data_IF_760705455752
#
_entry.id   IF_760705455752
#
_cell.length_a   1.000
_cell.length_b   1.000
_cell.length_c   1.000
_cell.angle_alpha   90.00
_cell.angle_beta   90.00
_cell.angle_gamma   90.00
#
_symmetry.space_group_name_H-M   'P 1'
#
loop_
_entity.id
_entity.type
_entity.pdbx_description
1 polymer ?
#
# COMPACT_ATOMS: atom_id res chain seq x y z
N UNK A 1 29.95 -15.79 -3.35
CA UNK A 1 28.58 -16.30 -2.64
C UNK A 1 27.92 -16.77 -3.79
N UNK A 2 27.81 -17.54 -4.55
CA UNK A 2 27.56 -17.85 -6.59
C UNK A 2 26.34 -18.90 -5.88
N UNK A 3 26.28 -19.22 -5.06
CA UNK A 3 25.07 -20.16 -4.70
C UNK A 3 23.75 -19.64 -4.32
N UNK A 4 22.40 -19.87 -5.57
CA UNK A 4 21.41 -19.45 -5.20
C UNK A 4 20.65 -19.74 -4.29
N UNK A 5 21.12 -20.76 -3.73
CA UNK A 5 19.90 -21.44 -2.39
C UNK A 5 20.87 -20.87 -1.12
N UNK A 6 22.09 -20.00 -0.35
CA UNK A 6 22.79 -19.50 -0.01
C UNK A 6 21.65 -18.42 0.68
N UNK A 7 21.43 -17.73 -1.05
CA UNK A 7 20.53 -16.35 -0.87
C UNK A 7 19.00 -16.29 -0.31
N UNK A 8 18.67 -17.63 -0.18
CA UNK A 8 17.41 -17.83 0.33
C UNK A 8 17.07 -17.36 1.66
N UNK A 9 18.01 -18.34 2.52
CA UNK A 9 17.99 -17.61 3.89
C UNK A 9 18.23 -16.29 4.33
N UNK A 10 19.63 -15.76 3.66
CA UNK A 10 19.55 -14.00 3.91
C UNK A 10 18.50 -13.51 3.37
N UNK A 11 18.06 -13.53 2.52
CA UNK A 11 16.81 -12.86 1.57
C UNK A 11 15.75 -12.83 2.88
N UNK A 12 15.73 -14.13 3.90
CA UNK A 12 14.14 -14.56 4.65
C UNK A 12 15.07 -13.77 5.78
N UNK A 13 15.68 -13.35 6.37
CA UNK A 13 16.53 -12.53 7.45
C UNK A 13 16.66 -10.95 7.03
N UNK A 14 16.89 -10.96 5.70
CA UNK A 14 16.65 -9.50 5.54
C UNK A 14 15.55 -8.99 5.36
N UNK A 15 14.75 -9.46 4.85
CA UNK A 15 12.90 -9.34 4.81
C UNK A 15 12.34 -9.39 6.39
N UNK A 16 12.86 -10.60 7.10
CA UNK A 16 12.00 -9.88 8.67
C UNK A 16 12.49 -8.98 9.08
N UNK A 17 13.90 -8.61 9.33
CA UNK A 17 14.74 -7.60 9.36
C UNK A 17 13.98 -6.27 9.54
N UNK A 18 13.62 -5.96 7.86
CA UNK A 18 12.92 -4.92 7.18
C UNK A 18 11.98 -4.15 7.51
N UNK A 19 10.69 -5.74 7.59
CA UNK A 19 9.57 -5.70 7.92
C UNK A 19 9.50 -5.21 9.46
N UNK A 20 10.32 -5.34 10.63
CA UNK A 20 10.34 -5.25 11.82
C UNK A 20 10.72 -3.99 11.67
N UNK A 21 11.84 -3.75 11.46
CA UNK A 21 12.40 -1.57 10.94
C UNK A 21 11.19 -0.96 10.60
N UNK A 22 10.41 -1.56 9.40
CA UNK A 22 8.88 -0.90 9.36
C UNK A 22 7.94 -0.57 10.08
N UNK A 23 7.66 -1.57 10.63
CA UNK A 23 6.58 -1.64 11.67
C UNK A 23 6.93 -0.81 13.16
N UNK A 24 8.38 -1.35 13.56
CA UNK A 24 8.92 -0.34 14.62
C UNK A 24 8.89 1.47 14.22
N UNK A 25 8.88 1.48 12.95
CA UNK A 25 9.11 3.37 13.08
C UNK A 25 7.92 3.38 12.59
N UNK A 26 6.71 2.97 12.44
CA UNK A 26 5.55 3.32 11.96
C UNK A 26 5.03 3.38 13.41
N UNK A 27 4.68 2.68 14.50
CA UNK A 27 4.48 2.43 15.22
C UNK A 27 4.96 3.47 16.59
N UNK A 28 6.18 4.09 16.27
CA UNK A 28 7.38 5.00 16.96
C UNK A 28 6.18 6.33 16.63
N UNK A 29 6.41 6.42 15.30
CA UNK A 29 5.43 7.38 14.61
C UNK A 29 3.83 8.14 15.05
N UNK A 30 3.52 6.85 14.81
CA UNK A 30 1.83 6.80 15.46
C UNK A 30 2.30 7.49 17.02
N UNK A 31 2.69 6.59 17.56
CA UNK A 31 2.77 6.78 19.41
C UNK A 31 3.35 8.22 19.92
N UNK A 32 4.35 8.98 19.43
CA UNK A 32 4.48 10.22 19.06
C UNK A 32 3.81 11.35 18.47
N UNK A 33 3.20 11.04 17.61
CA UNK A 33 2.58 12.19 16.71
C UNK A 33 1.28 12.67 17.72
N UNK A 34 1.01 13.76 17.68
CA UNK A 34 0.28 14.62 18.55
C UNK A 34 -1.16 14.55 17.11
N UNK A 35 -3.08 13.91 17.94
CA UNK A 35 -3.82 14.32 16.77
C UNK A 35 -4.31 14.98 16.01
N UNK A 36 -3.61 16.71 15.91
CA UNK A 36 -3.67 17.18 15.46
C UNK A 36 -2.48 17.77 13.76
N UNK A 37 -1.77 16.89 14.09
CA UNK A 37 -0.35 16.66 12.91
C UNK A 37 -0.19 15.56 12.48
N UNK A 38 -0.81 14.30 13.44
CA UNK A 38 -0.73 12.73 12.78
C UNK A 38 -0.59 13.02 11.01
N UNK A 39 -1.52 13.31 10.76
CA UNK A 39 -2.03 12.63 9.32
C UNK A 39 -0.72 13.55 8.41
N UNK A 40 -0.22 14.39 8.55
CA UNK A 40 1.05 15.72 8.43
C UNK A 40 2.05 14.25 8.42
N UNK A 41 2.43 14.13 9.95
CA UNK A 41 3.74 13.65 9.69
C UNK A 41 3.74 11.86 9.13
N UNK A 42 2.46 11.32 8.70
CA UNK A 42 2.47 9.77 8.21
C UNK A 42 2.44 10.34 6.88
N UNK A 43 1.81 11.54 6.38
CA UNK A 43 2.53 11.88 5.12
C UNK A 43 4.11 11.98 4.54
N UNK A 44 4.16 12.31 5.57
CA UNK A 44 5.81 13.08 5.40
C UNK A 44 6.44 11.84 5.36
N UNK A 45 6.89 11.13 6.55
CA UNK A 45 7.07 9.74 5.95
C UNK A 45 6.56 8.97 5.13
N UNK A 46 5.33 8.63 4.48
CA UNK A 46 5.25 8.05 3.04
C UNK A 46 6.00 8.57 1.65
N UNK A 47 6.09 10.36 1.95
CA UNK A 47 6.86 10.69 0.88
C UNK A 47 8.34 10.75 1.09
N UNK A 48 9.15 10.60 2.15
CA UNK A 48 10.61 10.25 2.32
C UNK A 48 10.82 8.67 1.74
N UNK A 49 9.31 7.81 1.98
CA UNK A 49 9.95 6.20 1.78
C UNK A 49 10.12 6.08 0.34
N UNK A 50 8.84 6.69 -0.09
CA UNK A 50 8.58 6.69 -1.53
C UNK A 50 9.54 7.20 -2.53
N UNK A 51 10.16 8.25 -2.13
CA UNK A 51 11.37 8.87 -2.70
C UNK A 51 12.87 8.30 -2.27
N UNK A 52 12.68 7.75 -0.90
CA UNK A 52 14.37 7.03 -0.96
C UNK A 52 14.16 5.67 -1.62
N UNK A 53 13.06 5.21 -2.65
CA UNK A 53 12.54 3.85 -3.35
C UNK A 53 13.28 4.22 -4.24
N UNK A 54 12.58 5.38 -5.24
CA UNK A 54 13.16 6.19 -5.95
C UNK A 54 14.54 6.38 -6.31
N UNK A 55 15.34 7.07 -4.69
CA UNK A 55 16.75 7.05 -5.13
C UNK A 55 17.21 5.68 -5.19
N UNK A 56 17.16 4.66 -4.64
CA UNK A 56 17.64 3.56 -4.74
C UNK A 56 17.24 3.05 -6.16
N UNK A 57 16.83 2.95 -6.92
CA UNK A 57 16.72 2.72 -7.80
C UNK A 57 17.66 3.55 -9.05
N UNK A 58 17.72 4.72 -8.93
CA UNK A 58 18.65 5.86 -9.46
C UNK A 58 19.81 4.91 -9.16
N UNK A 59 20.44 4.55 -8.20
CA UNK A 59 21.70 4.03 -7.14
C UNK A 59 22.04 2.93 -7.86
N UNK A 60 21.24 2.15 -8.66
CA UNK A 60 21.66 0.82 -9.57
C UNK A 60 22.21 1.42 -10.93
N UNK A 61 22.52 2.83 -11.05
CA UNK A 61 23.35 3.00 -11.92
C UNK A 61 24.90 3.66 -11.73
N UNK A 62 24.95 3.37 -10.75
CA UNK A 62 26.26 3.88 -10.28
C UNK A 62 27.21 3.02 -10.34
N UNK A 63 27.18 1.50 -10.80
CA UNK A 63 28.22 0.91 -10.86
C UNK A 63 27.25 -0.43 -11.39
N UNK A 64 28.08 -1.43 -11.98
CA UNK A 64 27.60 -2.55 -12.01
C UNK A 64 26.88 -3.62 -11.28
N UNK A 65 25.61 -4.28 -11.27
CA UNK A 65 25.23 -5.27 -10.02
C UNK A 65 25.64 -6.53 -10.14
N UNK A 66 27.02 -6.63 -10.34
CA UNK A 66 28.32 -7.46 -10.03
C UNK A 66 29.32 -7.38 -9.53
N UNK A 67 29.08 -5.63 -9.19
CA UNK A 67 30.21 -5.47 -8.28
C UNK A 67 29.79 -5.52 -7.00
N UNK A 68 30.65 -5.20 -5.88
CA UNK A 68 30.68 -5.41 -4.54
C UNK A 68 30.22 -3.69 -4.46
N UNK A 69 31.06 -2.96 -5.17
CA UNK A 69 30.25 -1.36 -4.43
C UNK A 69 28.94 -1.39 -4.28
N UNK A 70 28.03 -1.33 -4.80
CA UNK A 70 26.31 -1.71 -4.48
C UNK A 70 26.40 -1.76 -3.37
N UNK A 71 26.53 -3.21 -3.11
CA UNK A 71 26.51 -3.76 -1.56
C UNK A 71 27.05 -2.87 -0.71
N UNK A 72 29.09 -2.30 -0.42
CA UNK A 72 29.42 -1.61 0.35
C UNK A 72 28.46 -0.41 0.61
N UNK A 73 27.73 0.34 -0.46
CA UNK A 73 26.92 1.65 -0.81
C UNK A 73 25.95 1.29 0.46
N UNK A 74 24.93 0.08 -0.02
CA UNK A 74 24.12 -0.01 1.24
C UNK A 74 24.48 -0.14 2.50
N UNK A 75 24.90 -1.13 2.59
CA UNK A 75 26.02 -1.21 4.06
C UNK A 75 26.11 0.04 4.74
N UNK A 76 26.96 0.99 4.20
CA UNK A 76 27.39 2.52 4.68
C UNK A 76 25.93 3.15 5.06
N UNK A 77 24.99 3.30 3.50
CA UNK A 77 24.29 3.97 4.21
C UNK A 77 23.16 3.74 5.84
N UNK A 78 23.08 2.18 5.05
CA UNK A 78 22.37 1.28 6.52
C UNK A 78 23.02 1.64 7.90
N UNK A 79 24.22 1.66 8.01
CA UNK A 79 25.46 1.93 9.20
C UNK A 79 25.30 3.55 9.11
N UNK A 80 24.94 4.27 8.41
CA UNK A 80 24.99 5.72 8.66
C UNK A 80 23.60 6.08 9.27
N UNK A 81 22.40 5.55 8.81
CA UNK A 81 20.99 5.83 9.20
C UNK A 81 20.70 5.15 10.85
N UNK A 82 21.65 4.39 11.42
CA UNK A 82 21.38 4.26 12.81
C UNK A 82 22.05 5.20 13.95
N UNK A 83 23.22 6.31 12.93
CA UNK A 83 23.54 6.95 13.86
C UNK A 83 22.98 7.72 14.70
N UNK A 84 22.12 8.46 13.98
CA UNK A 84 21.30 9.81 14.46
C UNK A 84 20.52 8.70 15.46
N UNK A 85 19.96 7.45 15.32
CA UNK A 85 18.75 7.04 16.36
C UNK A 85 19.06 6.64 17.36
N UNK A 86 20.43 6.59 17.48
CA UNK A 86 21.58 6.09 18.57
C UNK A 86 21.79 7.33 19.30
N UNK A 87 22.10 7.98 19.00
CA UNK A 87 22.23 9.78 19.64
C UNK A 87 21.46 10.23 20.10
N UNK A 88 19.79 10.33 19.61
CA UNK A 88 18.60 11.31 20.03
C UNK A 88 18.22 9.94 21.40
N UNK A 89 17.82 10.59 22.59
CA UNK A 89 16.89 10.03 23.76
C UNK A 89 15.60 9.26 23.33
N UNK A 90 15.28 8.45 22.65
CA UNK A 90 14.27 8.07 22.82
C UNK A 90 13.49 7.46 24.01
N UNK A 91 11.96 7.36 24.40
CA UNK A 91 11.29 6.92 24.81
C UNK A 91 10.74 5.57 24.43
N UNK A 92 10.57 4.37 24.57
CA UNK A 92 10.05 3.47 24.57
C UNK A 92 8.41 3.56 24.33
N UNK A 93 7.50 3.57 22.91
CA UNK A 93 6.50 3.48 22.55
C UNK A 93 5.66 2.53 23.78
N UNK A 94 4.43 3.17 24.59
CA UNK A 94 4.02 2.83 25.55
C UNK A 94 3.35 1.14 24.68
N UNK A 95 3.04 0.27 25.52
CA UNK A 95 2.51 -1.12 25.22
C UNK A 95 0.92 -0.94 24.75
N UNK A 96 0.85 -0.99 23.65
CA UNK A 96 -0.65 -1.46 22.98
C UNK A 96 -1.17 -2.61 23.58
N UNK A 97 -1.87 -2.78 24.41
CA UNK A 97 -2.73 -4.48 24.40
C UNK A 97 -2.90 -4.77 22.89
N UNK A 98 -2.39 -5.68 22.75
CA UNK A 98 -2.71 -6.57 21.36
C UNK A 98 -3.76 -7.01 21.20
N UNK A 99 -4.99 -6.87 20.59
CA UNK A 99 -6.45 -7.74 20.19
C UNK A 99 -5.69 -8.56 19.25
N UNK A 100 -6.14 -9.76 19.22
CA UNK A 100 -5.81 -10.98 18.55
C UNK A 100 -7.05 -10.51 17.64
N UNK A 101 -6.25 -10.82 16.29
CA UNK A 101 -6.39 -10.19 14.67
C UNK A 101 -7.39 -11.76 14.76
N UNK A 102 -8.62 -11.38 14.56
CA UNK A 102 -9.58 -12.69 13.93
C UNK A 102 -9.80 -12.75 12.68
N UNK A 103 -8.91 -13.22 11.52
CA UNK A 103 -9.15 -13.21 10.30
C UNK A 103 -10.54 -13.53 9.59
N UNK A 104 -11.60 -14.86 10.65
CA UNK A 104 -12.66 -14.93 9.73
C UNK A 104 -13.65 -14.02 10.04
N UNK A 105 -13.70 -13.16 11.16
CA UNK A 105 -14.03 -11.68 11.28
C UNK A 105 -13.94 -10.54 10.39
N UNK A 106 -12.88 -10.49 10.15
CA UNK A 106 -12.82 -9.54 8.72
C UNK A 106 -13.04 -10.12 7.40
N UNK A 107 -12.56 -11.30 7.36
CA UNK A 107 -13.18 -11.96 5.90
C UNK A 107 -14.98 -11.94 5.52
N UNK A 108 -15.68 -12.14 6.50
CA UNK A 108 -17.01 -11.84 7.15
C UNK A 108 -17.42 -10.41 6.98
N UNK A 109 -16.53 -9.59 7.84
CA UNK A 109 -17.03 -8.02 7.87
C UNK A 109 -16.69 -7.41 6.63
N UNK A 110 -16.01 -7.65 5.81
CA UNK A 110 -16.01 -6.87 5.01
C UNK A 110 -14.82 -7.46 3.39
N UNK A 111 -15.65 -8.67 3.02
CA UNK A 111 -15.01 -9.66 2.38
C UNK A 111 -14.16 -9.25 1.14
N UNK A 112 -14.70 -8.12 0.41
CA UNK A 112 -13.93 -7.29 -0.78
C UNK A 112 -12.72 -6.73 -0.48
N UNK A 113 -12.79 -6.12 0.99
CA UNK A 113 -11.02 -5.40 1.32
C UNK A 113 -9.98 -6.56 1.28
N UNK A 114 -10.77 -7.51 2.42
CA UNK A 114 -9.97 -9.27 2.34
C UNK A 114 -9.23 -9.63 1.06
N UNK A 115 -10.38 -10.01 0.18
CA UNK A 115 -9.95 -10.31 -1.65
C UNK A 115 -9.25 -9.46 -2.14
N UNK A 116 -9.33 -8.01 -1.68
CA UNK A 116 -8.68 -6.89 -2.95
C UNK A 116 -7.47 -6.66 -2.27
N UNK A 117 -7.23 -6.82 -0.71
CA UNK A 117 -5.31 -6.81 -0.16
C UNK A 117 -5.20 -7.94 -0.84
N UNK A 118 -5.31 -9.14 -0.69
CA UNK A 118 -4.91 -10.30 -1.22
C UNK A 118 -4.57 -10.31 -2.84
N UNK A 119 -5.23 -10.23 -3.42
CA UNK A 119 -5.47 -10.16 -4.87
C UNK A 119 -4.02 -8.58 -5.63
N UNK A 120 -4.32 -7.77 -4.74
CA UNK A 120 -3.26 -6.26 -5.08
C UNK A 120 -1.94 -7.37 -4.56
N UNK A 121 -2.27 -7.82 -3.13
CA UNK A 121 -0.56 -7.87 -2.90
C UNK A 121 -0.22 -9.46 -4.38
N UNK A 122 -0.89 -10.28 -4.76
CA UNK A 122 -0.42 -11.22 -5.04
C UNK A 122 0.01 -10.14 -6.49
N UNK A 123 -1.00 -9.79 -7.01
CA UNK A 123 -0.40 -8.80 -9.22
C UNK A 123 0.81 -7.88 -8.21
N UNK A 124 0.92 -7.16 -7.39
CA UNK A 124 2.18 -6.01 -7.02
C UNK A 124 3.33 -6.58 -6.48
N UNK A 125 3.08 -7.61 -5.62
CA UNK A 125 4.50 -8.81 -5.29
C UNK A 125 4.97 -9.22 -6.13
N UNK A 126 3.60 -9.99 -7.48
CA UNK A 126 4.46 -10.63 -8.37
C UNK A 126 5.40 -9.29 -8.97
N UNK A 127 4.75 -8.35 -9.18
CA UNK A 127 5.59 -7.45 -9.87
C UNK A 127 7.04 -6.85 -9.32
N UNK A 128 7.14 -6.61 -7.86
CA UNK A 128 8.42 -6.12 -7.57
C UNK A 128 9.74 -7.76 -7.19
N UNK A 129 8.61 -8.78 -6.72
CA UNK A 129 10.00 -9.67 -7.29
C UNK A 129 10.21 -10.14 -8.50
N UNK A 130 9.31 -10.19 -9.60
CA UNK A 130 9.66 -10.22 -10.98
C UNK A 130 10.17 -9.21 -12.12
N UNK A 131 9.39 -8.07 -11.73
CA UNK A 131 9.84 -6.96 -12.30
C UNK A 131 11.04 -6.61 -13.06
N UNK A 132 12.39 -6.58 -12.42
CA UNK A 132 13.67 -6.72 -12.93
C UNK A 132 14.09 -7.94 -14.07
N UNK A 133 13.51 -8.96 -13.85
CA UNK A 133 13.72 -10.23 -14.62
C UNK A 133 12.82 -9.87 -15.69
N UNK A 134 11.61 -9.73 -15.90
CA UNK A 134 11.18 -9.09 -17.11
C UNK A 134 11.56 -8.32 -17.88
N UNK A 135 12.37 -6.74 -17.28
CA UNK A 135 13.37 -6.47 -18.08
C UNK A 135 14.19 -6.58 -18.71
N UNK A 136 15.07 -7.79 -17.95
CA UNK A 136 16.62 -8.63 -18.69
C UNK A 136 15.46 -9.35 -19.34
N UNK A 137 14.97 -10.15 -19.59
CA UNK A 137 14.41 -11.04 -20.67
C UNK A 137 13.60 -10.24 -21.91
N UNK A 138 13.36 -8.96 -21.75
CA UNK A 138 12.94 -7.64 -22.92
C UNK A 138 14.21 -7.13 -23.55
N UNK A 139 15.48 -7.93 -23.02
CA UNK A 139 16.86 -6.99 -23.26
C UNK A 139 16.82 -5.64 -22.90
N UNK A 140 16.38 -5.09 -21.67
CA UNK A 140 16.80 -3.95 -21.00
C UNK A 140 18.26 -3.56 -20.59
N UNK A 141 18.62 -2.97 -20.70
CA UNK A 141 20.42 -2.67 -19.72
C UNK A 141 19.57 -2.35 -18.49
N UNK A 142 20.48 -2.42 -17.43
CA UNK A 142 20.09 -1.62 -15.91
C UNK A 142 19.73 -0.03 -16.29
N UNK A 143 19.69 1.11 -16.80
CA UNK A 143 19.06 1.74 -16.79
C UNK A 143 17.67 1.76 -17.20
N UNK A 144 17.59 1.10 -18.07
CA UNK A 144 15.74 0.43 -18.63
C UNK A 144 15.38 0.31 -17.82
N UNK A 145 15.63 -0.81 -16.93
CA UNK A 145 15.19 -1.61 -15.62
C UNK A 145 14.79 -0.73 -14.46
N UNK A 146 16.24 0.36 -14.42
CA UNK A 146 15.81 1.28 -13.34
C UNK A 146 15.16 2.28 -13.57
N UNK A 147 14.53 3.01 -14.55
CA UNK A 147 13.93 3.74 -15.49
C UNK A 147 12.25 3.19 -15.44
N UNK A 148 12.23 1.66 -16.00
CA UNK A 148 10.89 0.93 -15.58
C UNK A 148 10.02 1.12 -14.14
N UNK A 149 11.29 0.51 -13.41
CA UNK A 149 10.81 0.70 -12.16
C UNK A 149 10.56 1.59 -11.34
N UNK A 150 11.58 3.03 -11.67
CA UNK A 150 11.13 4.40 -11.12
C UNK A 150 9.42 4.72 -11.64
N UNK A 151 9.28 4.66 -13.35
CA UNK A 151 8.16 5.10 -13.65
C UNK A 151 6.81 4.31 -12.79
N UNK A 152 7.15 3.25 -12.49
CA UNK A 152 6.10 2.23 -11.60
C UNK A 152 5.52 3.26 -10.56
N UNK A 153 6.90 3.06 -9.35
CA UNK A 153 6.69 4.19 -8.41
C UNK A 153 6.32 5.52 -8.61
N UNK A 154 6.65 6.51 -10.00
CA UNK A 154 5.79 8.01 -10.08
C UNK A 154 5.01 7.42 -10.38
N UNK A 155 4.34 7.00 -11.08
CA UNK A 155 2.74 6.68 -11.34
C UNK A 155 2.02 6.55 -10.01
N UNK A 156 2.72 5.73 -9.49
CA UNK A 156 2.03 5.49 -8.08
C UNK A 156 1.73 6.97 -7.25
N UNK A 157 2.58 7.93 -7.33
CA UNK A 157 2.99 8.92 -6.46
C UNK A 157 2.03 9.47 -7.44
N UNK A 158 1.89 9.90 -8.17
CA UNK A 158 1.14 10.96 -9.12
C UNK A 158 -0.69 10.54 -9.07
N UNK A 159 -1.11 9.11 -9.04
CA UNK A 159 -2.37 8.60 -8.95
C UNK A 159 -3.01 8.45 -7.62
N UNK A 160 -1.92 8.52 -6.85
CA UNK A 160 -2.39 7.66 -4.94
C UNK A 160 -3.30 8.97 -4.57
N UNK A 161 -3.09 10.53 -4.64
CA UNK A 161 -3.87 11.35 -4.13
C UNK A 161 -5.28 11.48 -4.30
N UNK A 162 -5.17 11.65 -6.46
CA UNK A 162 -6.58 11.69 -7.39
C UNK A 162 -7.34 10.22 -6.77
N UNK A 163 -6.77 9.11 -6.63
CA UNK A 163 -7.24 8.02 -5.99
C UNK A 163 -8.26 8.30 -5.22
N UNK A 164 -7.41 8.30 -4.13
CA UNK A 164 -7.83 8.46 -2.86
C UNK A 164 -8.90 9.76 -2.82
N UNK A 165 -8.78 10.93 -3.41
CA UNK A 165 -9.90 12.13 -3.50
C UNK A 165 -11.28 11.69 -4.02
N UNK A 166 -11.00 10.66 -5.11
CA UNK A 166 -12.21 10.32 -5.54
C UNK A 166 -12.87 9.69 -4.97
N UNK A 167 -12.29 8.26 -4.41
CA UNK A 167 -12.60 7.51 -3.72
C UNK A 167 -13.59 7.97 -2.41
N UNK A 168 -12.58 9.13 -2.15
CA UNK A 168 -14.58 9.95 -1.00
C UNK A 168 -15.55 10.74 -1.30
N UNK A 169 -15.23 10.77 -2.63
CA UNK A 169 -16.37 11.48 -3.60
C UNK A 169 -17.74 10.16 -4.36
N UNK A 170 -17.35 9.50 -4.56
CA UNK A 170 -17.67 8.40 -5.61
C UNK A 170 -17.75 7.02 -4.57
N UNK A 171 -18.10 6.10 -4.84
CA UNK A 171 -18.48 4.64 -3.85
C UNK A 171 -17.20 4.04 -4.38
N UNK A 172 -16.36 3.84 -2.93
CA UNK A 172 -15.05 2.92 -2.66
C UNK A 172 -14.87 2.00 -3.83
N UNK A 173 -16.43 1.05 -3.73
CA UNK A 173 -16.57 -0.15 -4.60
C UNK A 173 -16.29 0.15 -6.42
N UNK A 174 -16.57 1.15 -7.04
CA UNK A 174 -16.37 1.77 -8.14
C UNK A 174 -15.27 2.15 -8.32
N UNK A 175 -14.83 2.76 -7.53
CA UNK A 175 -13.03 3.87 -7.44
C UNK A 175 -11.99 2.36 -7.73
N UNK A 176 -12.22 1.46 -6.70
CA UNK A 176 -11.73 0.09 -6.79
C UNK A 176 -11.71 -0.70 -8.03
N UNK A 177 -13.17 -0.74 -8.68
CA UNK A 177 -13.35 -1.18 -9.90
C UNK A 177 -12.50 -0.67 -10.90
N UNK A 178 -12.50 0.70 -11.04
CA UNK A 178 -12.15 1.23 -11.86
C UNK A 178 -10.61 1.56 -12.16
N UNK A 179 -10.00 1.83 -10.61
CA UNK A 179 -8.53 1.25 -10.66
C UNK A 179 -7.82 -0.18 -11.32
N UNK A 180 -8.68 -1.22 -10.90
CA UNK A 180 -8.22 -2.52 -10.73
C UNK A 180 -8.29 -2.64 -12.58
N UNK A 181 -9.27 -2.25 -13.24
CA UNK A 181 -9.43 -2.36 -14.79
C UNK A 181 -8.63 -1.59 -15.83
N UNK A 182 -8.23 -0.19 -15.15
CA UNK A 182 -7.47 0.62 -15.49
C UNK A 182 -5.77 0.07 -15.52
N UNK A 183 -5.57 -0.47 -13.87
CA UNK A 183 -4.08 -1.53 -14.06
C UNK A 183 -4.22 -2.47 -14.92
N UNK A 184 -5.16 -3.10 -14.97
CA UNK A 184 -5.18 -4.57 -16.05
C UNK A 184 -4.80 -3.93 -17.01
N UNK A 185 -5.69 -2.80 -17.48
CA UNK A 185 -5.44 -2.68 -19.40
C UNK A 185 -4.04 -2.45 -19.44
N UNK A 186 -3.32 -1.56 -18.68
CA UNK A 186 -1.75 -1.16 -18.56
C UNK A 186 -1.13 -2.30 -18.29
N UNK A 187 -0.85 -3.52 -17.60
CA UNK A 187 -0.50 -4.24 -17.50
C UNK A 187 -0.71 -4.92 -18.47
N UNK A 188 -1.75 -5.10 -19.68
CA UNK A 188 -1.82 -6.10 -20.86
C UNK A 188 -1.09 -5.25 -21.77
N UNK A 189 -0.99 -3.57 -21.85
CA UNK A 189 -0.40 -2.64 -22.26
C UNK A 189 1.36 -3.19 -22.15
N UNK A 190 1.68 -3.81 -20.91
CA UNK A 190 3.37 -3.79 -20.87
C UNK A 190 3.28 -4.99 -21.14
N UNK A 191 2.90 -5.85 -21.43
CA UNK A 191 2.95 -7.46 -21.88
C UNK A 191 3.06 -7.21 -23.40
N UNK A 192 2.43 -6.54 -23.92
CA UNK A 192 2.03 -6.40 -25.38
C UNK A 192 3.54 -4.99 -25.68
N UNK A 193 3.90 -4.28 -24.58
CA UNK A 193 4.88 -3.45 -25.08
C UNK A 193 6.09 -4.15 -24.70
N UNK A 194 6.48 -5.23 -25.00
CA UNK A 194 7.92 -5.70 -24.82
C UNK A 194 8.98 -5.55 -26.00
N UNK A 195 8.15 -5.85 -26.97
CA UNK A 195 9.19 -5.07 -28.41
C UNK A 195 9.00 -3.40 -28.88
N UNK A 196 8.16 -2.61 -27.76
CA UNK A 196 7.61 -1.36 -28.17
C UNK A 196 9.28 -0.61 -27.93
N UNK A 197 9.03 0.77 -28.02
CA UNK A 197 10.02 2.19 -27.78
C UNK A 197 9.83 2.18 -26.35
N UNK A 198 11.20 2.12 -25.35
CA UNK A 198 11.05 2.29 -24.18
C UNK A 198 10.02 3.37 -23.57
N UNK A 199 9.80 4.64 -23.89
CA UNK A 199 8.92 5.66 -23.51
C UNK A 199 7.26 4.77 -22.92
N UNK A 200 6.97 4.09 -24.26
CA UNK A 200 5.24 3.71 -24.64
C UNK A 200 5.67 2.31 -22.76
N UNK A 201 6.60 1.88 -22.88
CA UNK A 201 6.73 0.69 -21.55
C UNK A 201 6.79 1.67 -20.44
N UNK A 202 7.57 2.33 -20.77
CA UNK A 202 7.58 2.95 -19.36
C UNK A 202 6.20 3.98 -18.60
N UNK A 203 5.52 4.48 -20.18
CA UNK A 203 4.17 4.76 -19.81
C UNK A 203 3.11 3.94 -18.94
N UNK A 204 2.91 2.76 -19.89
CA UNK A 204 2.08 1.68 -19.64
C UNK A 204 2.86 0.95 -18.11
N UNK A 205 3.83 1.54 -17.61
CA UNK A 205 4.64 0.94 -16.35
C UNK A 205 4.14 1.81 -15.51
N UNK A 206 3.95 3.38 -15.80
CA UNK A 206 3.70 3.80 -15.01
C UNK A 206 2.01 4.05 -14.63
N UNK A 207 1.58 4.20 -15.70
CA UNK A 207 -0.48 3.67 -15.31
C UNK A 207 -0.55 2.28 -14.26
N UNK A 208 0.40 0.93 -14.82
CA UNK A 208 0.14 0.00 -14.13
C UNK A 208 0.69 -0.29 -12.53
N UNK A 209 1.49 0.77 -12.11
CA UNK A 209 1.61 1.21 -10.86
C UNK A 209 0.45 2.30 -10.33
N UNK A 210 0.54 3.11 -11.01
CA UNK A 210 -0.24 4.45 -10.56
C UNK A 210 -1.89 4.04 -10.20
N UNK A 211 -2.36 3.07 -10.99
CA UNK A 211 -3.74 2.79 -10.73
C UNK A 211 -3.75 1.26 -9.77
N UNK A 212 -2.61 0.39 -9.81
CA UNK A 212 -2.72 -1.17 -9.06
C UNK A 212 -2.30 -0.83 -7.57
N UNK A 213 -1.06 0.29 -7.37
CA UNK A 213 -0.43 -0.03 -6.02
C UNK A 213 -1.51 0.73 -4.99
N UNK A 214 -1.99 1.68 -5.34
CA UNK A 214 -3.32 2.09 -4.41
C UNK A 214 -4.36 1.36 -3.78
N UNK A 215 -4.65 0.31 -4.10
CA UNK A 215 -5.79 -0.44 -4.47
C UNK A 215 -5.83 -1.18 -2.81
N UNK A 216 -4.32 -1.03 -2.25
CA UNK A 216 -4.56 -1.56 -0.59
C UNK A 216 -4.95 -0.58 0.01
N UNK A 217 -4.41 0.31 -0.42
CA UNK A 217 -4.60 1.56 0.47
C UNK A 217 -6.42 1.87 0.37
N UNK A 218 -7.45 1.48 -1.34
CA UNK A 218 -8.68 2.08 -1.04
C UNK A 218 -9.49 0.57 -0.32
N UNK A 219 -9.20 -0.34 -0.70
CA UNK A 219 -9.52 -1.48 0.30
C UNK A 219 -9.34 -1.68 2.31
N UNK A 220 -8.51 -0.71 2.36
CA UNK A 220 -8.07 -0.41 3.93
C UNK A 220 -9.26 0.45 4.22
N UNK A 221 -9.50 1.59 3.40
CA UNK A 221 -10.54 2.77 3.68
C UNK A 221 -11.87 1.82 3.54
N UNK A 222 -12.11 0.77 2.64
CA UNK A 222 -13.45 0.07 2.20
C UNK A 222 -13.72 -0.49 4.32
N UNK A 223 -12.89 -1.44 4.22
CA UNK A 223 -13.02 -2.18 5.74
C UNK A 223 -12.88 -1.42 6.56
N UNK A 224 -12.45 0.13 7.02
CA UNK A 224 -12.83 0.92 7.83
C UNK A 224 -13.81 2.07 7.96
N UNK A 225 -14.58 1.36 6.47
CA UNK A 225 -16.16 1.86 6.65
C UNK A 225 -17.19 0.51 6.83
N UNK A 226 -16.54 -0.25 6.91
CA UNK A 226 -17.28 -1.42 7.26
C UNK A 226 -17.14 -1.97 8.86
N UNK A 227 -16.64 -1.18 9.48
CA UNK A 227 -16.09 -2.13 11.05
C UNK A 227 -16.32 -0.98 11.73
N UNK A 228 -16.89 -1.27 13.24
CA UNK A 228 -16.44 -0.24 14.13
C UNK A 228 -15.11 0.38 14.42
N UNK A 229 -15.10 1.30 15.00
CA UNK A 229 -14.10 1.92 15.32
C UNK A 229 -13.18 1.08 16.35
N UNK A 230 -13.30 0.16 16.88
CA UNK A 230 -12.94 -0.87 18.24
C UNK A 230 -12.23 -1.66 17.28
N UNK A 231 -12.44 -2.01 16.20
CA UNK A 231 -11.83 -3.08 15.41
C UNK A 231 -10.72 -2.16 14.06
N UNK A 232 -11.05 -1.19 14.36
CA UNK A 232 -10.29 -0.78 13.14
C UNK A 232 -8.35 -1.37 13.05
N UNK A 233 -8.14 -1.26 14.15
CA UNK A 233 -5.99 -1.93 14.44
C UNK A 233 -6.01 -2.94 13.60
N UNK A 234 -7.35 -4.02 14.58
CA UNK A 234 -7.34 -5.47 14.09
C UNK A 234 -7.56 -5.65 13.21
N UNK A 235 -8.42 -5.21 12.15
CA UNK A 235 -8.41 -4.72 10.71
C UNK A 235 -7.06 -4.65 9.98
N UNK A 236 -6.81 -3.75 9.66
CA UNK A 236 -5.57 -3.01 9.42
C UNK A 236 -4.44 -3.80 9.07
N UNK A 237 -4.27 -4.35 10.48
CA UNK A 237 -3.05 -5.75 10.78
C UNK A 237 -3.69 -6.81 9.79
N UNK A 238 -4.62 -7.01 9.61
CA UNK A 238 -5.38 -8.74 9.13
C UNK A 238 -5.00 -7.93 7.91
N UNK A 239 -5.74 -7.25 7.04
CA UNK A 239 -5.36 -6.84 5.90
C UNK A 239 -3.82 -7.00 5.43
N UNK A 240 -2.81 -6.43 6.14
CA UNK A 240 -1.80 -5.75 6.28
C UNK A 240 -1.18 -7.61 5.61
N UNK A 241 -1.75 -8.67 6.81
CA UNK A 241 -1.21 -9.93 6.39
C UNK A 241 -1.60 -10.20 5.70
N UNK A 242 -2.86 -10.31 5.22
CA UNK A 242 -3.12 -11.10 3.85
C UNK A 242 -2.40 -10.65 2.68
N UNK A 243 -2.52 -8.97 2.37
CA UNK A 243 -1.61 -8.26 1.27
C UNK A 243 -0.13 -8.91 1.24
N UNK A 244 0.62 -8.77 2.42
CA UNK A 244 2.01 -10.32 2.81
C UNK A 244 2.09 -11.12 2.00
N UNK A 245 0.92 -11.91 2.31
CA UNK A 245 1.49 -13.27 1.78
C UNK A 245 0.77 -13.62 0.21
N UNK A 246 -0.29 -12.67 0.00
CA UNK A 246 -0.14 -11.73 -1.67
C UNK A 246 1.04 -11.38 -1.88
N UNK A 247 1.90 -10.87 -1.63
CA UNK A 247 3.43 -10.10 -2.14
C UNK A 247 4.14 -11.21 -1.94
N UNK A 248 4.38 -12.27 -0.76
CA UNK A 248 5.00 -13.42 -0.75
C UNK A 248 5.05 -14.28 -1.87
N UNK A 249 3.41 -14.70 -2.06
CA UNK A 249 3.22 -15.73 -3.12
C UNK A 249 3.36 -14.88 -4.34
N UNK A 250 3.01 -13.82 -4.70
CA UNK A 250 3.24 -13.53 -6.29
C UNK A 250 4.27 -13.52 -7.05
N UNK A 251 5.81 -13.25 -6.97
CA UNK A 251 6.78 -13.98 -7.46
C UNK A 251 6.85 -15.05 -8.11
N UNK A 252 6.31 -16.01 -7.20
CA UNK A 252 6.61 -17.32 -7.72
C UNK A 252 5.09 -18.09 -8.87
N UNK A 253 4.25 -17.20 -8.71
CA UNK A 253 3.44 -17.62 -9.54
C UNK A 253 3.47 -16.65 -11.07
N UNK A 254 3.92 -15.39 -10.69
CA UNK A 254 4.21 -14.90 -11.70
C UNK A 254 5.91 -15.32 -11.88
N UNK A 255 6.54 -15.67 -11.42
CA UNK A 255 7.78 -16.51 -12.23
C UNK A 255 7.17 -17.54 -13.35
N UNK A 256 6.01 -18.59 -12.59
CA UNK A 256 5.23 -19.40 -13.37
C UNK A 256 4.68 -19.28 -14.60
N UNK A 257 4.02 -18.05 -14.03
CA UNK A 257 3.58 -17.53 -15.59
C UNK A 257 4.91 -17.39 -16.99
N UNK A 258 5.63 -16.29 -16.28
CA UNK A 258 6.95 -15.77 -17.33
C UNK A 258 7.58 -17.02 -17.83
N UNK A 259 7.28 -18.43 -17.01
CA UNK A 259 8.00 -19.67 -17.55
C UNK A 259 7.29 -19.90 -18.79
N UNK A 260 5.80 -20.22 -18.54
CA UNK A 260 4.97 -20.71 -19.16
C UNK A 260 4.33 -20.16 -20.64
N UNK A 261 4.83 -18.40 -20.34
CA UNK A 261 3.92 -17.88 -21.34
C UNK A 261 4.80 -16.49 -22.18
N UNK A 262 6.28 -16.55 -21.72
CA UNK A 262 6.86 -16.13 -21.73
C UNK A 262 7.00 -14.66 -20.95
N UNK A 263 7.88 -13.22 -21.24
CA UNK A 263 8.17 -12.27 -20.40
C UNK A 263 7.12 -11.63 -20.50
N UNK A 264 6.00 -11.70 -20.84
CA UNK A 264 4.68 -10.64 -20.58
C UNK A 264 3.85 -11.25 -19.71
N UNK A 265 3.69 -12.70 -19.35
CA UNK A 265 3.15 -13.36 -18.38
C UNK A 265 3.07 -13.08 -17.65
N UNK A 266 4.29 -12.50 -17.11
CA UNK A 266 3.95 -11.94 -15.53
C UNK A 266 3.04 -10.98 -15.54
N UNK A 267 2.51 -9.72 -15.73
CA UNK A 267 1.86 -8.49 -16.50
C UNK A 267 0.19 -9.50 -16.91
N UNK A 268 -0.04 -10.13 -17.66
CA UNK A 268 -0.83 -11.14 -17.93
C UNK A 268 -1.41 -11.69 -16.75
N UNK A 269 -0.62 -12.37 -15.56
CA UNK A 269 -1.20 -12.97 -14.50
C UNK A 269 -1.58 -12.16 -13.71
N UNK A 270 -1.31 -10.57 -13.53
CA UNK A 270 -1.47 -9.44 -12.87
C UNK A 270 -2.95 -8.69 -13.37
N UNK A 271 -2.38 -8.59 -14.69
CA UNK A 271 -3.74 -8.27 -15.42
C UNK A 271 -5.12 -9.28 -15.09
N UNK A 272 -5.22 -10.52 -15.04
CA UNK A 272 -6.24 -11.67 -14.40
C UNK A 272 -6.73 -11.45 -12.94
N UNK A 273 -5.94 -11.43 -11.72
CA UNK A 273 -5.99 -11.36 -10.82
C UNK A 273 -6.73 -9.72 -10.51
N UNK A 274 -6.29 -8.46 -11.22
CA UNK A 274 -6.98 -7.38 -11.53
C UNK A 274 -8.13 -7.28 -11.92
N UNK A 275 -8.38 -7.93 -12.90
CA UNK A 275 -9.77 -8.25 -13.86
C UNK A 275 -10.84 -8.89 -12.59
N UNK A 276 -10.31 -10.18 -12.10
CA UNK A 276 -10.95 -10.78 -10.82
C UNK A 276 -11.66 -9.88 -9.48
N UNK A 277 -10.15 -8.84 -9.76
CA UNK A 277 -10.64 -7.74 -8.61
C UNK A 277 -11.88 -6.92 -8.73
N UNK A 278 -11.96 -6.07 -9.86
CA UNK A 278 -12.64 -5.43 -10.44
C UNK A 278 -13.94 -6.04 -10.52
N UNK A 279 -14.13 -7.10 -10.55
CA UNK A 279 -15.85 -8.13 -11.04
C UNK A 279 -15.73 -8.30 -9.61
N UNK A 280 -16.01 -8.50 -8.90
CA UNK A 280 -15.37 -8.93 -7.24
C UNK A 280 -16.15 -7.30 -6.81
N UNK A 281 -15.65 -6.12 -7.03
CA UNK A 281 -16.16 -5.24 -6.44
C UNK A 281 -17.23 -4.13 -7.19
N UNK A 282 -17.63 -4.62 -8.50
CA UNK A 282 -18.92 -4.46 -8.89
C UNK A 282 -19.84 -5.28 -8.63
N UNK A 283 -19.85 -6.42 -8.36
CA UNK A 283 -20.97 -7.32 -7.77
C UNK A 283 -21.38 -7.28 -5.94
N UNK A 284 -19.98 -6.92 -5.62
CA UNK A 284 -20.39 -6.75 -4.19
C UNK A 284 -21.13 -5.10 -4.16
N UNK A 285 -22.47 -5.31 -3.89
CA UNK A 285 -22.59 -3.64 -3.37
C UNK A 285 -23.02 -3.02 -2.38
N UNK A 286 -21.67 -2.50 -1.55
CA UNK A 286 -22.42 -1.66 -0.55
C UNK A 286 -23.52 -0.86 -0.21
N UNK A 287 -24.30 -0.96 0.13
CA UNK A 287 -25.29 -0.15 0.84
C UNK A 287 -24.93 0.77 1.27
N UNK A 288 -25.28 2.08 0.75
CA UNK A 288 -24.84 3.44 0.38
C UNK A 288 -24.53 3.90 1.91
N UNK A 289 -23.19 4.26 2.14
CA UNK A 289 -23.20 4.92 3.39
C UNK A 289 -24.04 5.70 4.36
N UNK A 290 -24.61 5.46 5.30
CA UNK A 290 -26.21 6.35 5.52
C UNK A 290 -24.59 8.17 6.18
N UNK A 291 -25.71 8.33 5.30
CA UNK A 291 -25.32 9.83 5.13
C UNK A 291 -24.94 10.59 6.64
N UNK A 292 -23.68 10.01 6.99
CA UNK A 292 -23.16 10.86 8.79
C UNK A 292 -23.53 12.35 8.30
N UNK A 293 -23.33 13.05 7.67
CA UNK A 293 -23.69 14.82 7.35
C UNK A 293 -25.18 14.67 8.17
N UNK A 294 -26.11 13.77 8.47
CA UNK A 294 -27.20 14.07 9.52
C UNK A 294 -27.54 13.51 10.43
N UNK A 295 -26.23 12.98 10.86
CA UNK A 295 -26.22 11.91 12.09
C UNK A 295 -25.50 13.17 13.40
N UNK A 296 -24.94 14.01 12.99
CA UNK A 296 -24.64 15.50 14.01
C UNK A 296 -25.32 16.39 14.36
N UNK A 297 -27.29 15.88 14.10
CA UNK A 297 -28.14 17.21 14.38
C UNK A 297 -29.13 16.97 15.08
N UNK A 298 -29.27 15.14 15.81
CA UNK A 298 -30.28 14.77 16.72
C UNK A 298 -29.90 14.59 18.50
N UNK A 299 -29.84 15.85 18.88
CA UNK A 299 -29.94 16.04 20.52
C UNK A 299 -30.96 14.96 20.93
N UNK A 300 -30.71 14.32 21.78
CA UNK A 300 -32.36 13.50 22.10
C UNK A 300 -32.70 14.70 22.84
N UNK A 301 -34.25 14.74 22.87
CA UNK A 301 -35.07 15.55 23.32
C UNK A 301 -35.79 15.10 24.48
N UNK A 302 -35.13 14.15 25.43
CA UNK A 302 -35.23 13.91 26.49
C UNK A 302 -34.49 14.52 27.55
N UNK A 303 -35.52 14.99 28.65
CA UNK A 303 -33.93 15.50 29.88
C UNK A 303 -33.37 14.38 30.91
N UNK A 304 -32.33 13.87 30.81
CA UNK A 304 -31.02 13.16 30.93
C UNK A 304 -30.73 14.08 32.42
N UNK A 305 -31.36 13.32 33.92
CA UNK A 305 -30.42 14.16 34.82
C UNK A 305 -29.49 13.24 35.33
N UNK A 306 -28.51 14.01 34.36
CA UNK A 306 -27.20 13.18 35.05
C UNK A 306 -26.35 13.99 34.67
N UNK A 307 -25.41 14.55 34.95
CA UNK A 307 -24.19 15.26 34.13
C UNK A 307 -22.98 14.93 33.69
N UNK A 308 -23.14 14.65 32.34
CA UNK A 308 -22.02 13.85 31.59
C UNK A 308 -21.29 14.99 30.73
N UNK A 309 -20.04 14.64 30.57
CA UNK A 309 -19.31 15.68 29.59
C UNK A 309 -20.29 16.48 28.25
N UNK A 310 -21.11 15.05 27.82
CA UNK A 310 -21.66 15.25 26.18
C UNK A 310 -23.05 16.62 26.21
N UNK A 311 -23.46 16.85 27.19
CA UNK A 311 -24.26 17.58 27.65
C UNK A 311 -23.81 19.15 27.70
N UNK A 312 -22.86 19.05 28.04
CA UNK A 312 -21.81 20.76 28.55
C UNK A 312 -21.42 20.68 26.75
N UNK A 313 -21.18 20.05 26.20
CA UNK A 313 -20.57 20.16 24.38
C UNK A 313 -22.02 20.65 23.99
N UNK A 314 -23.36 20.28 23.86
CA UNK A 314 -24.47 20.54 23.44
C UNK A 314 -24.93 22.07 23.60
N UNK A 315 -24.77 22.54 25.03
CA UNK A 315 -25.32 23.61 25.32
C UNK A 315 -23.97 24.56 24.98
N UNK A 316 -22.61 24.20 24.59
CA UNK A 316 -22.17 25.41 23.67
C UNK A 316 -21.90 25.98 22.35
N UNK A 317 -22.72 24.60 22.04
CA UNK A 317 -22.89 24.86 20.65
C UNK A 317 -24.68 25.88 20.56
N UNK A 318 -25.13 25.92 21.06
CA UNK A 318 -26.49 26.61 20.79
C UNK A 318 -26.28 28.24 21.55
N UNK A 319 -25.17 28.28 22.07
CA UNK A 319 -24.36 29.72 22.38
C UNK A 319 -24.39 30.38 21.18
N UNK A 320 -24.13 29.71 20.43
CA UNK A 320 -23.25 30.62 19.26
C UNK A 320 -23.99 30.62 17.97
N UNK A 321 -25.52 29.82 17.68
CA UNK A 321 -26.61 30.26 16.88
C UNK A 321 -26.97 31.62 16.96
N UNK A 322 -27.38 32.06 18.39
CA UNK A 322 -28.41 33.41 18.50
C UNK A 322 -27.79 34.53 18.60
N UNK A 323 -26.43 34.74 17.93
CA UNK A 323 -25.28 36.19 17.57
C UNK A 323 -25.20 36.46 15.87
N UNK A 324 -26.07 36.02 15.18
CA UNK A 324 -26.26 36.53 13.79
C UNK A 324 -27.84 37.02 13.68
#
# INVERSE_FOLDING_TARGET
FVEPIAWMPLRLITGFAYAGMILATESWLNAHAVQSTRGQLLSIFGVVSMGSWAIGQALLNIAPPADVTLFLIVSLLISAAVVPITLLPSHPPAQVEQERVVFRDLVLASPLAAAGAFLAGLAIGGFWGMGPNFGQRIGLDVGGISAFMAAVLGGTLALQWPLGWLSDRVSRNLVIAGAALASAAAAVGVAMAAEAPLPLLLAAGALFGGFGIPIYSLCLAVANDDLPASRLLGTARGLLLLNGIGTAAGPLIGGAAMAIVGPGGLFLYAAALLIILAVLAVTRRQPSPPNQAKAGARCPSTPMITGSLDTMICMQGKTQDVRH
#
